data_IF_847198017266
#
_entry.id   IF_847198017266
#
_cell.length_a   1.000
_cell.length_b   1.000
_cell.length_c   1.000
_cell.angle_alpha   90.00
_cell.angle_beta   90.00
_cell.angle_gamma   90.00
#
_symmetry.space_group_name_H-M   'P 1'
#
loop_
_entity.id
_entity.type
_entity.pdbx_description
1 polymer ?
#
# COMPACT_ATOMS: atom_id res chain seq x y z
N UNK A 1 5.38 -28.96 2.57
CA UNK A 1 6.18 -27.38 2.12
C UNK A 1 5.77 -26.85 3.46
N UNK A 2 6.07 -26.19 4.05
CA UNK A 2 6.09 -25.21 5.18
C UNK A 2 5.27 -24.12 4.27
N UNK A 3 4.60 -23.33 4.79
CA UNK A 3 3.83 -22.12 3.60
C UNK A 3 4.54 -21.36 4.68
N UNK A 4 5.40 -20.84 3.77
CA UNK A 4 5.81 -18.87 3.95
C UNK A 4 4.88 -18.70 4.66
N UNK A 5 5.04 -17.72 6.27
CA UNK A 5 4.28 -17.14 6.61
C UNK A 5 4.48 -15.46 5.75
N UNK A 6 3.62 -14.91 5.50
CA UNK A 6 3.98 -13.49 4.42
C UNK A 6 3.97 -12.57 5.71
N UNK A 7 5.53 -11.88 5.55
CA UNK A 7 6.15 -11.07 6.85
C UNK A 7 4.83 -9.46 6.83
N UNK A 8 4.67 -9.58 7.80
CA UNK A 8 3.96 -8.25 7.91
C UNK A 8 5.33 -6.97 8.63
N UNK A 9 5.02 -5.94 7.61
CA UNK A 9 5.72 -4.79 8.05
C UNK A 9 5.54 -4.52 9.47
N UNK A 10 6.80 -4.12 10.34
CA UNK A 10 6.41 -3.52 11.52
C UNK A 10 6.88 -1.86 11.86
N UNK A 11 7.28 -1.44 10.15
CA UNK A 11 7.62 -0.17 10.51
C UNK A 11 7.44 0.57 8.94
N UNK A 12 6.95 1.38 8.94
CA UNK A 12 6.43 2.34 7.52
C UNK A 12 7.39 3.96 7.67
N UNK A 13 8.18 3.83 6.36
CA UNK A 13 8.59 5.54 5.90
C UNK A 13 7.66 6.01 5.16
N UNK A 14 7.70 6.94 4.81
CA UNK A 14 6.92 8.13 3.63
C UNK A 14 7.94 8.91 2.69
N UNK A 15 7.61 9.28 1.19
CA UNK A 15 8.02 10.24 0.83
C UNK A 15 8.46 11.55 1.40
N UNK A 16 9.39 12.71 1.26
CA UNK A 16 9.50 13.50 2.18
C UNK A 16 8.34 14.58 1.29
N UNK A 17 7.90 15.49 2.91
CA UNK A 17 7.08 16.53 2.54
C UNK A 17 7.72 17.44 1.42
N UNK A 18 6.61 17.81 0.39
CA UNK A 18 7.31 19.25 -0.53
C UNK A 18 8.09 20.40 -0.03
N UNK A 19 7.72 20.26 1.45
CA UNK A 19 7.57 22.13 2.31
C UNK A 19 8.81 21.70 3.27
N UNK A 20 8.77 20.23 3.43
CA UNK A 20 10.32 20.31 5.01
C UNK A 20 11.48 20.20 4.36
N UNK A 21 12.49 20.70 5.34
CA UNK A 21 13.67 20.86 5.08
C UNK A 21 14.37 19.14 4.37
N UNK A 22 15.35 19.20 3.76
CA UNK A 22 16.17 18.22 3.24
C UNK A 22 16.47 17.32 4.38
N UNK A 23 16.62 16.03 4.08
CA UNK A 23 17.71 15.33 5.02
C UNK A 23 18.83 15.14 4.92
N UNK A 24 19.51 15.28 6.12
CA UNK A 24 20.81 14.63 6.29
C UNK A 24 21.69 14.51 4.71
N UNK A 25 21.04 13.36 4.37
CA UNK A 25 22.11 12.82 3.24
C UNK A 25 21.77 13.83 2.00
N UNK A 26 20.80 14.47 1.38
CA UNK A 26 20.08 15.37 0.68
C UNK A 26 21.67 17.05 0.68
N UNK A 27 22.24 16.98 0.03
CA UNK A 27 23.16 18.56 0.17
C UNK A 27 22.08 19.76 -0.79
N UNK A 28 21.06 19.55 -1.35
CA UNK A 28 20.12 20.67 -2.03
C UNK A 28 19.23 21.01 -1.24
N UNK A 29 18.93 22.65 -1.17
CA UNK A 29 18.02 23.19 -0.73
C UNK A 29 16.46 22.38 -0.34
N UNK A 30 16.10 21.43 -1.44
CA UNK A 30 14.68 20.65 -1.55
C UNK A 30 15.07 19.37 -2.08
N UNK A 31 14.26 18.56 -1.61
CA UNK A 31 14.18 17.14 -2.11
C UNK A 31 13.10 17.41 -3.59
N UNK A 32 14.08 16.51 -4.11
CA UNK A 32 13.69 16.70 -5.92
C UNK A 32 12.70 15.21 -5.72
N UNK A 33 11.87 14.97 -6.91
CA UNK A 33 11.44 13.10 -7.37
C UNK A 33 12.78 12.17 -7.78
N UNK A 34 13.70 12.68 -8.12
CA UNK A 34 15.11 11.94 -8.21
C UNK A 34 15.91 11.55 -6.95
N UNK A 35 15.52 12.40 -6.29
CA UNK A 35 16.44 11.93 -4.91
C UNK A 35 15.31 11.42 -3.82
N UNK A 36 14.19 11.27 -4.43
CA UNK A 36 13.11 10.27 -3.74
C UNK A 36 13.54 9.06 -3.52
N UNK A 37 14.28 8.52 -5.10
CA UNK A 37 14.54 7.19 -4.93
C UNK A 37 15.48 6.92 -3.92
N UNK A 38 16.77 7.85 -3.93
CA UNK A 38 17.83 7.76 -2.74
C UNK A 38 16.70 7.70 -1.08
N UNK A 39 15.38 8.35 -1.39
CA UNK A 39 15.19 8.40 0.24
C UNK A 39 15.05 6.98 0.42
N UNK A 40 14.16 6.75 -0.30
CA UNK A 40 13.22 5.20 0.09
C UNK A 40 14.43 3.89 -0.10
N UNK A 41 15.67 4.24 -0.87
CA UNK A 41 16.66 3.32 -0.59
C UNK A 41 17.46 3.50 0.82
N UNK A 42 17.49 4.47 1.11
CA UNK A 42 18.11 5.28 2.91
C UNK A 42 16.76 4.72 3.67
N UNK A 43 15.64 4.69 3.54
CA UNK A 43 14.74 3.89 4.26
C UNK A 43 14.85 2.47 4.60
N UNK A 44 15.01 2.05 3.59
CA UNK A 44 14.92 0.60 3.70
C UNK A 44 16.51 0.57 4.34
N UNK A 45 17.88 0.48 3.81
CA UNK A 45 18.98 0.23 4.06
C UNK A 45 20.04 0.87 5.32
N UNK A 46 19.55 1.96 5.79
CA UNK A 46 20.24 2.55 6.75
C UNK A 46 19.31 2.89 7.78
N UNK A 47 18.22 3.10 7.72
CA UNK A 47 16.86 3.68 8.90
C UNK A 47 15.75 2.23 9.24
N UNK A 48 16.82 1.07 8.60
CA UNK A 48 16.07 -0.40 9.02
C UNK A 48 14.56 -0.16 8.79
N UNK A 49 13.90 0.33 8.01
CA UNK A 49 12.28 0.59 7.46
C UNK A 49 12.20 -0.97 6.89
N UNK A 50 10.85 -1.78 7.48
CA UNK A 50 10.58 -2.82 6.56
C UNK A 50 9.34 -2.17 5.40
N UNK A 51 9.36 -1.09 5.37
CA UNK A 51 8.08 -0.71 4.21
C UNK A 51 8.38 0.47 4.26
N UNK A 52 8.19 1.25 2.76
CA UNK A 52 8.04 2.44 2.50
C UNK A 52 6.80 2.54 1.63
N UNK A 53 5.86 3.87 2.07
CA UNK A 53 4.99 4.05 1.02
C UNK A 53 5.32 5.16 0.36
N UNK A 54 4.94 4.81 -1.06
CA UNK A 54 5.40 5.93 -2.32
C UNK A 54 3.83 6.20 -3.08
N UNK A 55 3.78 7.65 -2.79
CA UNK A 55 2.69 8.41 -3.17
C UNK A 55 2.08 8.67 -3.96
N UNK A 56 1.01 8.46 -4.64
CA UNK A 56 0.34 8.51 -6.02
C UNK A 56 -0.53 9.88 -6.12
N UNK A 57 -0.92 9.95 -4.69
CA UNK A 57 -2.12 10.79 -4.51
C UNK A 57 -1.40 12.18 -4.39
N UNK A 58 -1.92 13.09 -4.90
CA UNK A 58 -1.88 14.15 -4.96
C UNK A 58 -0.45 15.34 -5.49
N UNK A 59 0.03 14.41 -5.98
CA UNK A 59 2.26 14.86 -6.44
C UNK A 59 2.20 14.08 -7.48
N UNK A 60 3.25 14.95 -7.92
CA UNK A 60 3.76 13.90 -9.23
C UNK A 60 4.91 12.85 -8.38
N UNK A 61 5.20 11.74 -9.24
CA UNK A 61 5.58 10.47 -8.43
C UNK A 61 6.47 9.91 -9.59
N UNK A 62 7.59 9.57 -9.18
CA UNK A 62 8.54 8.91 -10.62
C UNK A 62 7.99 7.35 -10.42
N UNK A 63 7.08 7.59 -11.78
CA UNK A 63 6.62 6.37 -11.62
C UNK A 63 7.69 5.18 -11.97
N UNK A 64 9.15 5.21 -12.31
CA UNK A 64 9.96 4.35 -12.91
C UNK A 64 10.64 3.97 -11.33
N UNK A 65 10.12 4.06 -10.10
CA UNK A 65 10.53 3.71 -8.97
C UNK A 65 11.43 2.47 -8.57
N UNK A 66 10.40 1.31 -8.94
CA UNK A 66 11.17 0.39 -9.10
C UNK A 66 11.70 -0.18 -10.16
N UNK A 67 12.09 0.41 -11.69
CA UNK A 67 13.02 0.29 -12.56
C UNK A 67 14.29 0.81 -11.65
N UNK A 68 14.40 1.98 -10.75
CA UNK A 68 15.46 2.53 -10.54
C UNK A 68 16.01 2.10 -9.35
N UNK A 69 15.23 1.76 -8.55
CA UNK A 69 15.82 1.28 -7.15
C UNK A 69 16.48 -0.39 -7.18
N UNK A 70 15.92 -1.63 -8.20
CA UNK A 70 16.39 -3.02 -8.79
C UNK A 70 17.78 -2.00 -9.83
N UNK A 71 17.98 -0.95 -10.58
CA UNK A 71 19.15 -0.86 -11.20
C UNK A 71 20.22 -0.21 -10.29
N UNK A 72 19.75 0.68 -9.64
CA UNK A 72 20.74 1.18 -8.72
C UNK A 72 21.47 0.84 -7.90
N UNK A 73 20.14 -0.23 -7.12
CA UNK A 73 20.78 -1.02 -5.97
C UNK A 73 20.22 -2.47 -6.21
N UNK A 74 20.86 -2.85 -7.54
CA UNK A 74 20.48 -4.70 -7.63
C UNK A 74 20.99 -5.47 -6.56
N UNK A 75 22.22 -5.29 -6.05
CA UNK A 75 22.95 -6.25 -4.53
C UNK A 75 21.73 -6.49 -3.50
N UNK A 76 21.44 -4.90 -3.37
CA UNK A 76 20.48 -4.84 -2.14
C UNK A 76 18.94 -5.45 -2.06
N UNK A 77 18.54 -5.35 -3.53
CA UNK A 77 16.83 -5.83 -3.39
C UNK A 77 17.13 -7.19 -3.93
N UNK A 78 18.09 -7.99 -4.60
CA UNK A 78 17.78 -9.14 -4.90
C UNK A 78 18.63 -10.37 -3.71
N UNK A 79 19.08 -9.19 -2.42
CA UNK A 79 19.06 -10.13 -1.19
C UNK A 79 18.09 -9.67 -0.52
N UNK A 80 17.46 -8.41 -0.33
CA UNK A 80 15.95 -8.14 0.86
C UNK A 80 15.26 -7.84 -0.42
N UNK A 81 14.37 -8.63 -1.19
CA UNK A 81 13.39 -8.75 -2.08
C UNK A 81 12.04 -7.84 -1.81
N UNK A 82 12.11 -7.02 -2.86
CA UNK A 82 10.35 -6.17 -2.24
C UNK A 82 9.54 -7.20 -2.57
N UNK A 83 8.37 -7.13 -1.68
CA UNK A 83 7.12 -7.42 -1.70
C UNK A 83 7.46 -8.62 -0.82
N UNK A 84 8.70 -9.08 -0.43
CA UNK A 84 8.80 -9.91 0.44
C UNK A 84 9.70 -9.84 2.01
N UNK A 85 11.07 -9.35 1.82
CA UNK A 85 11.87 -9.14 2.85
C UNK A 85 11.59 -7.34 3.12
N UNK A 86 11.33 -6.72 2.18
CA UNK A 86 10.44 -5.05 2.29
C UNK A 86 9.72 -4.84 1.34
N UNK A 87 9.17 -3.72 1.97
CA UNK A 87 7.38 -3.48 1.03
C UNK A 87 7.95 -2.20 0.66
N UNK A 88 7.54 -1.72 -0.85
CA UNK A 88 7.00 -0.58 -1.20
C UNK A 88 5.58 -0.50 -1.84
N UNK A 89 4.61 0.23 -0.56
CA UNK A 89 3.34 0.21 -0.51
C UNK A 89 2.82 1.66 -1.45
N UNK A 90 2.59 1.39 -2.07
CA UNK A 90 1.40 2.33 -2.93
C UNK A 90 0.48 3.11 -2.26
N UNK A 91 0.20 4.61 -1.93
CA UNK A 91 -1.14 4.97 -1.93
C UNK A 91 -1.49 5.43 -3.03
N UNK A 92 -2.57 4.66 -3.34
CA UNK A 92 -3.18 5.08 -4.64
C UNK A 92 -4.56 5.70 -4.85
N UNK A 93 -4.54 6.57 -6.17
CA UNK A 93 -5.88 7.56 -6.46
C UNK A 93 -6.77 7.13 -5.88
N UNK A 94 -7.76 7.77 -4.75
CA UNK A 94 -8.98 7.45 -4.65
C UNK A 94 -10.26 8.03 -6.30
N UNK A 95 -11.15 7.12 -6.13
CA UNK A 95 -11.67 7.51 -7.89
C UNK A 95 -12.85 7.99 -7.22
N UNK A 96 -13.62 7.97 -6.13
CA UNK A 96 -14.81 9.00 -5.61
C UNK A 96 -13.92 10.59 -5.31
N UNK A 97 -13.01 10.43 -5.32
CA UNK A 97 -11.94 12.15 -5.04
C UNK A 97 -11.29 12.72 -5.66
N UNK A 98 -10.65 11.82 -6.75
CA UNK A 98 -9.42 11.91 -8.07
C UNK A 98 -10.24 11.22 -9.08
N UNK A 99 -9.36 11.86 -10.16
CA UNK A 99 -9.48 11.60 -11.54
C UNK A 99 -9.38 10.26 -11.75
N UNK A 100 -9.85 9.32 -12.06
CA UNK A 100 -9.97 8.00 -12.73
C UNK A 100 -8.52 7.14 -13.53
N UNK A 101 -8.20 7.97 -14.15
CA UNK A 101 -6.93 7.81 -15.03
C UNK A 101 -5.77 7.72 -14.28
N UNK A 102 -5.41 8.26 -13.50
CA UNK A 102 -4.36 8.11 -12.41
C UNK A 102 -4.28 7.03 -11.59
N UNK A 103 -5.68 6.02 -10.97
CA UNK A 103 -5.68 4.99 -10.99
C UNK A 103 -5.09 3.79 -11.64
N UNK A 104 -5.91 3.92 -12.97
CA UNK A 104 -5.34 3.20 -14.02
C UNK A 104 -3.79 3.25 -14.47
N UNK A 105 -3.06 4.70 -14.21
CA UNK A 105 -1.08 4.58 -14.39
C UNK A 105 -1.21 4.16 -13.26
N UNK A 106 -1.34 3.78 -12.40
CA UNK A 106 -0.90 3.36 -11.00
C UNK A 106 -0.69 2.16 -11.15
N UNK A 107 -1.86 1.09 -11.42
CA UNK A 107 -2.21 0.26 -11.39
C UNK A 107 -1.46 -0.57 -13.03
N UNK A 108 -1.40 0.01 -13.75
CA UNK A 108 -0.32 -0.37 -15.22
C UNK A 108 0.77 -0.61 -14.48
N UNK A 109 1.64 0.69 -14.09
CA UNK A 109 3.00 0.76 -13.31
C UNK A 109 3.42 -0.37 -12.34
N UNK A 110 2.24 -0.76 -11.44
CA UNK A 110 2.48 -1.65 -10.75
C UNK A 110 2.25 -3.52 -11.38
N UNK A 111 2.12 -3.54 -12.20
CA UNK A 111 1.84 -4.67 -13.07
C UNK A 111 2.96 -4.74 -14.43
N UNK A 112 3.30 -3.97 -14.80
CA UNK A 112 4.17 -4.01 -15.45
C UNK A 112 5.80 -3.79 -14.49
N UNK A 113 6.03 -2.79 -13.74
CA UNK A 113 6.97 -3.27 -12.71
C UNK A 113 7.35 -4.48 -12.13
N UNK A 114 6.30 -5.32 -12.53
CA UNK A 114 6.33 -6.91 -11.86
C UNK A 114 7.04 -7.95 -13.21
N UNK A 115 6.47 -7.42 -14.16
CA UNK A 115 7.59 -8.13 -15.54
C UNK A 115 8.98 -7.59 -15.36
N UNK A 116 9.48 -6.15 -15.12
CA UNK A 116 10.61 -5.75 -14.86
C UNK A 116 11.35 -6.62 -13.81
N UNK A 117 10.80 -6.66 -12.61
CA UNK A 117 11.77 -6.90 -11.42
C UNK A 117 11.68 -9.23 -11.68
N UNK A 118 11.06 -9.41 -12.19
CA UNK A 118 10.98 -10.64 -12.34
C UNK A 118 12.44 -10.82 -13.53
N UNK A 119 12.73 -9.96 -14.83
CA UNK A 119 13.41 -9.85 -16.02
C UNK A 119 15.08 -9.87 -15.26
N UNK A 120 14.61 -8.87 -14.39
CA UNK A 120 16.29 -8.57 -13.18
C UNK A 120 16.26 -9.97 -12.04
N UNK A 121 15.56 -11.02 -12.36
CA UNK A 121 15.92 -12.01 -11.41
C UNK A 121 15.16 -11.66 -9.93
N UNK A 122 14.32 -11.02 -9.62
CA UNK A 122 12.97 -10.92 -8.33
C UNK A 122 12.24 -12.69 -8.83
N UNK A 123 11.58 -12.64 -7.15
CA UNK A 123 10.51 -14.26 -7.26
C UNK A 123 9.69 -13.65 -6.84
N UNK A 124 9.39 -12.50 -6.56
CA UNK A 124 8.04 -12.14 -6.23
C UNK A 124 7.28 -10.55 -7.00
N UNK A 125 6.47 -10.23 -7.10
CA UNK A 125 5.72 -9.25 -6.95
C UNK A 125 6.47 -8.14 -6.04
N UNK A 126 6.68 -6.90 -6.78
CA UNK A 126 7.57 -5.76 -5.98
C UNK A 126 6.69 -5.00 -5.31
N UNK A 127 5.67 -5.06 -5.34
CA UNK A 127 4.56 -4.26 -5.18
C UNK A 127 3.48 -5.28 -5.09
N UNK A 128 2.58 -6.34 -3.66
CA UNK A 128 1.50 -6.54 -2.92
C UNK A 128 0.40 -5.87 -2.29
N UNK A 129 0.58 -4.91 -2.30
CA UNK A 129 -0.44 -4.08 -1.53
C UNK A 129 -0.73 -2.34 -1.98
N UNK A 130 -1.96 -2.04 -1.95
CA UNK A 130 -1.65 -1.01 -2.06
C UNK A 130 -2.51 0.00 -1.26
N UNK A 131 -2.60 1.32 -0.69
CA UNK A 131 -3.05 2.02 0.21
C UNK A 131 -4.22 2.78 -0.23
N UNK A 132 -5.80 2.37 0.38
CA UNK A 132 -6.64 3.27 -0.56
C UNK A 132 -6.85 4.45 0.33
N UNK A 133 -7.11 5.69 -0.24
CA UNK A 133 -6.89 6.91 0.94
C UNK A 133 -8.21 7.29 0.90
N UNK A 134 -8.59 8.05 2.13
CA UNK A 134 -10.15 8.60 2.48
C UNK A 134 -11.49 7.57 2.17
N UNK A 135 -10.75 6.41 2.85
CA UNK A 135 -11.60 4.78 2.25
C UNK A 135 -13.11 5.11 3.52
N UNK A 136 -14.32 5.18 2.93
CA UNK A 136 -15.69 5.69 3.57
C UNK A 136 -16.32 4.12 3.24
N UNK A 137 -15.94 3.08 2.44
CA UNK A 137 -16.98 1.92 2.48
C UNK A 137 -16.25 0.56 2.39
N UNK A 138 -16.91 -0.64 2.26
CA UNK A 138 -16.69 -1.73 1.79
C UNK A 138 -16.18 -1.85 0.23
N UNK A 139 -17.37 -1.03 -0.55
CA UNK A 139 -17.33 -0.93 -1.47
C UNK A 139 -16.35 -0.57 -2.39
N UNK A 140 -15.65 0.64 -1.84
CA UNK A 140 -14.41 1.52 -2.38
C UNK A 140 -13.18 0.01 -2.45
N UNK A 141 -13.29 -0.45 -1.44
CA UNK A 141 -12.26 -1.59 -1.24
C UNK A 141 -12.27 -2.97 -2.04
N UNK A 142 -13.65 -2.96 -2.24
CA UNK A 142 -13.39 -4.27 -3.39
C UNK A 142 -13.74 -3.52 -4.72
N UNK A 143 -13.55 -2.30 -4.95
CA UNK A 143 -14.13 -1.77 -6.47
C UNK A 143 -12.42 -1.93 -6.39
N UNK A 144 -11.94 -1.10 -5.93
CA UNK A 144 -10.25 -0.88 -6.53
C UNK A 144 -9.61 -2.39 -6.61
N UNK A 145 -9.80 -3.31 -5.57
CA UNK A 145 -9.22 -4.89 -6.27
C UNK A 145 -9.85 -5.70 -6.98
N UNK A 146 -10.87 -5.35 -7.93
CA UNK A 146 -11.51 -5.82 -8.69
C UNK A 146 -11.21 -5.07 -9.75
N UNK A 147 -10.89 -3.98 -10.09
CA UNK A 147 -9.84 -2.88 -10.99
C UNK A 147 -9.06 -3.22 -11.45
N UNK A 148 -8.20 -3.35 -9.87
CA UNK A 148 -6.95 -3.45 -10.59
C UNK A 148 -6.78 -5.69 -11.15
N UNK A 149 -7.36 -6.24 -11.05
CA UNK A 149 -8.01 -7.45 -11.11
C UNK A 149 -8.30 -7.48 -13.02
N UNK A 150 -8.96 -6.43 -13.48
CA UNK A 150 -9.34 -6.68 -14.62
C UNK A 150 -8.34 -5.71 -15.44
N UNK A 151 -7.39 -4.99 -14.65
CA UNK A 151 -6.32 -4.26 -15.61
C UNK A 151 -5.51 -5.24 -15.86
N UNK A 152 -5.11 -6.58 -14.84
CA UNK A 152 -3.91 -7.68 -14.65
C UNK A 152 -4.38 -8.56 -15.87
N UNK A 153 -6.01 -9.08 -15.79
CA UNK A 153 -6.04 -9.99 -16.98
C UNK A 153 -5.75 -9.11 -18.68
N UNK A 154 -6.70 -7.75 -18.57
CA UNK A 154 -6.22 -7.01 -19.74
C UNK A 154 -4.96 -6.87 -20.72
N UNK A 155 -4.09 -6.81 -19.44
CA UNK A 155 -2.42 -6.99 -19.65
C UNK A 155 -1.99 -8.48 -20.14
N UNK A 156 -2.43 -9.60 -19.79
CA UNK A 156 -2.39 -11.09 -20.10
C UNK A 156 -2.92 -11.12 -21.47
N UNK A 157 -3.73 -10.15 -21.76
CA UNK A 157 -4.70 -10.47 -22.80
C UNK A 157 -3.43 -10.13 -23.94
N UNK A 158 -2.71 -8.87 -23.91
CA UNK A 158 -2.24 -7.76 -24.92
C UNK A 158 -1.04 -8.53 -25.07
N UNK A 159 -0.09 -8.91 -23.64
CA UNK A 159 1.41 -8.74 -23.31
C UNK A 159 1.67 -10.40 -23.34
N UNK A 160 0.95 -11.65 -23.20
CA UNK A 160 1.23 -13.34 -23.32
C UNK A 160 2.97 -13.49 -22.57
N UNK A 161 2.81 -12.32 -21.39
CA UNK A 161 4.09 -12.41 -20.04
C UNK A 161 3.25 -13.96 -19.27
N UNK A 162 4.46 -15.05 -19.39
CA UNK A 162 3.82 -16.22 -18.46
C UNK A 162 4.60 -15.85 -17.14
N UNK A 163 5.78 -15.38 -16.86
CA UNK A 163 6.32 -15.10 -15.49
C UNK A 163 5.40 -14.39 -14.88
N UNK A 164 4.57 -13.44 -14.81
CA UNK A 164 3.39 -12.83 -14.39
C UNK A 164 1.89 -12.91 -14.12
N UNK A 165 1.60 -14.28 -14.89
CA UNK A 165 0.40 -14.86 -15.26
C UNK A 165 -0.54 -14.69 -14.27
N UNK A 166 0.34 -15.14 -12.79
CA UNK A 166 -0.52 -15.65 -11.42
C UNK A 166 -0.28 -13.99 -10.68
N UNK A 167 0.08 -13.02 -10.86
CA UNK A 167 -0.23 -11.49 -10.40
C UNK A 167 -0.94 -10.69 -10.81
N UNK A 168 -2.69 -11.55 -10.72
CA UNK A 168 -4.07 -10.92 -10.46
C UNK A 168 -4.85 -10.20 -9.69
N UNK A 169 -4.08 -10.46 -8.17
CA UNK A 169 -4.60 -9.63 -6.97
C UNK A 169 -3.61 -9.13 -6.82
N UNK A 170 -4.07 -7.63 -5.85
CA UNK A 170 -3.41 -7.07 -5.25
C UNK A 170 -4.05 -6.98 -4.00
N UNK A 171 -3.99 -6.96 -2.54
CA UNK A 171 -4.65 -6.69 -1.27
C UNK A 171 -4.49 -4.75 -0.74
N UNK A 172 -5.70 -4.65 -0.40
CA UNK A 172 -6.06 -3.03 -0.39
C UNK A 172 -6.14 -2.62 1.13
N UNK A 173 -5.05 -2.13 1.41
CA UNK A 173 -4.86 -1.08 2.82
C UNK A 173 -6.01 -0.38 2.83
N UNK A 174 -7.28 -0.36 3.54
CA UNK A 174 -8.08 0.86 3.64
C UNK A 174 -7.71 1.81 4.75
N UNK A 175 -7.31 3.18 4.64
CA UNK A 175 -6.84 4.16 5.18
C UNK A 175 -7.98 5.07 5.37
N UNK A 176 -8.11 5.04 6.50
CA UNK A 176 -9.65 5.96 7.20
C UNK A 176 -9.15 7.40 8.01
N UNK A 177 -9.65 8.58 7.57
CA UNK A 177 -9.06 9.63 7.83
C UNK A 177 -9.83 10.56 8.61
N UNK A 178 -11.07 10.44 8.43
CA UNK A 178 -12.27 11.22 9.34
C UNK A 178 -12.49 10.53 10.42
N UNK A 179 -12.63 11.14 11.74
CA UNK A 179 -13.49 10.86 12.86
C UNK A 179 -14.85 10.14 13.04
N UNK A 180 -15.64 10.63 11.90
CA UNK A 180 -16.65 10.09 11.41
C UNK A 180 -16.54 8.52 11.35
N UNK A 181 -15.75 8.32 9.97
CA UNK A 181 -15.88 7.38 9.57
C UNK A 181 -14.62 6.29 10.68
N UNK A 182 -13.50 6.46 11.30
CA UNK A 182 -13.05 5.99 12.35
C UNK A 182 -13.77 5.26 13.32
N UNK A 183 -15.29 5.83 13.59
CA UNK A 183 -16.15 5.39 14.60
C UNK A 183 -16.73 4.77 14.24
N UNK A 184 -16.90 4.22 12.85
CA UNK A 184 -17.90 2.79 12.05
C UNK A 184 -16.75 2.02 11.46
N UNK A 185 -15.57 2.12 11.72
CA UNK A 185 -14.28 1.06 10.85
C UNK A 185 -14.44 -0.04 11.02
N UNK A 186 -15.03 -0.49 11.92
CA UNK A 186 -15.38 -1.87 12.73
C UNK A 186 -16.59 -2.23 11.32
N UNK A 187 -17.59 -1.51 10.67
CA UNK A 187 -18.73 -1.98 10.37
C UNK A 187 -17.96 -1.88 8.89
N UNK A 188 -17.32 -0.80 8.32
CA UNK A 188 -16.55 -0.70 6.75
C UNK A 188 -15.90 -1.92 6.67
N UNK A 189 -14.66 -2.55 7.33
CA UNK A 189 -13.86 -3.88 7.39
C UNK A 189 -14.69 -5.00 7.93
N UNK A 190 -15.44 -4.66 8.27
CA UNK A 190 -16.83 -6.04 8.59
C UNK A 190 -17.64 -6.48 7.42
N UNK A 191 -18.17 -5.28 6.84
CA UNK A 191 -18.82 -5.52 5.50
C UNK A 191 -18.01 -5.91 4.07
N UNK A 192 -16.65 -5.60 4.18
CA UNK A 192 -15.56 -5.69 3.25
C UNK A 192 -15.55 -7.44 3.76
N UNK A 193 -14.67 -7.94 4.56
CA UNK A 193 -15.37 -9.09 4.83
C UNK A 193 -16.13 -10.05 4.59
N UNK A 194 -17.19 -9.90 4.65
CA UNK A 194 -18.53 -10.53 4.20
C UNK A 194 -17.99 -10.87 2.39
N UNK A 195 -18.04 -9.37 2.00
CA UNK A 195 -18.04 -9.12 0.46
C UNK A 195 -16.93 -10.20 0.30
N UNK A 196 -15.67 -9.37 0.38
CA UNK A 196 -14.03 -10.87 0.15
C UNK A 196 -14.22 -11.69 -0.20
N UNK A 197 -15.37 -12.57 1.16
CA UNK A 197 -15.87 -14.26 1.42
C UNK A 197 -16.85 -14.30 0.39
N UNK A 198 -17.66 -13.60 -0.39
CA UNK A 198 -18.71 -14.03 -0.85
C UNK A 198 -17.79 -13.69 -2.32
N UNK A 199 -17.43 -12.96 -2.84
CA UNK A 199 -16.12 -12.95 -4.19
C UNK A 199 -15.31 -14.44 -4.38
N UNK A 200 -14.84 -14.66 -3.20
CA UNK A 200 -13.27 -15.47 -2.88
C UNK A 200 -13.68 -16.48 -2.72
N UNK A 201 -15.01 -16.73 -1.81
CA UNK A 201 -14.94 -18.01 -1.14
C UNK A 201 -14.76 -18.18 0.41
N UNK A 202 -13.31 -17.42 0.73
CA UNK A 202 -12.45 -17.69 1.97
C UNK A 202 -12.91 -15.87 2.18
N UNK A 203 -11.94 -15.92 3.71
CA UNK A 203 -11.71 -14.57 4.13
C UNK A 203 -10.54 -14.42 3.15
N UNK A 204 -9.98 -13.20 4.07
CA UNK A 204 -8.10 -12.72 3.29
C UNK A 204 -7.81 -13.17 4.45
N UNK A 205 -6.38 -13.67 4.38
CA UNK A 205 -5.11 -14.31 4.97
C UNK A 205 -5.16 -13.25 6.31
N UNK A 206 -4.90 -11.95 5.86
CA UNK A 206 -5.04 -10.67 7.02
C UNK A 206 -5.48 -9.44 6.79
N UNK A 207 -5.62 -8.27 7.51
CA UNK A 207 -5.85 -7.16 7.09
C UNK A 207 -5.03 -6.48 7.70
N UNK A 208 -4.94 -4.86 7.28
CA UNK A 208 -4.10 -3.71 7.27
C UNK A 208 -4.64 -2.81 7.42
N UNK A 209 -5.98 -2.40 8.10
CA UNK A 209 -6.12 -0.95 8.38
C UNK A 209 -5.33 -0.21 8.82
N UNK A 210 -5.76 1.52 7.65
CA UNK A 210 -4.39 2.05 8.25
C UNK A 210 -5.76 3.54 8.74
N UNK A 211 -4.96 3.50 10.23
CA UNK A 211 -5.72 4.74 10.85
C UNK A 211 -4.97 5.83 11.19
N UNK A 212 -5.13 7.12 9.87
CA UNK A 212 -4.71 8.36 9.99
C UNK A 212 -5.12 8.95 11.43
N UNK A 213 -3.98 9.68 11.81
CA UNK A 213 -3.87 10.61 12.95
C UNK A 213 -3.73 12.09 12.57
N UNK A 214 -3.24 12.82 11.95
CA UNK A 214 -2.56 14.19 11.26
C UNK A 214 -4.68 14.95 11.00
N UNK A 215 -4.82 14.32 9.64
CA UNK A 215 -5.74 15.12 8.99
C UNK A 215 -7.50 15.04 10.42
N UNK A 216 -8.02 14.15 10.75
CA UNK A 216 -8.52 13.68 12.08
C UNK A 216 -8.10 14.96 12.78
N UNK A 217 -7.12 14.82 13.33
CA UNK A 217 -6.75 16.13 14.27
C UNK A 217 -6.70 16.92 13.90
N UNK A 218 -6.54 17.34 12.92
CA UNK A 218 -6.68 18.83 12.02
C UNK A 218 -8.39 19.38 12.05
N UNK A 219 -9.25 18.55 11.21
CA UNK A 219 -10.46 18.68 10.98
C UNK A 219 -11.42 18.51 12.34
N UNK A 220 -11.11 17.77 12.98
CA UNK A 220 -12.16 17.73 14.29
C UNK A 220 -11.31 17.71 15.79
N UNK A 221 -9.75 18.00 16.12
CA UNK A 221 -8.99 18.44 17.08
C UNK A 221 -8.60 16.82 17.43
N UNK A 222 -7.36 17.22 18.54
CA UNK A 222 -6.92 16.02 18.87
C UNK A 222 -7.34 14.54 19.59
N UNK A 223 -8.17 15.53 20.28
CA UNK A 223 -9.06 14.17 21.63
C UNK A 223 -10.21 13.57 20.79
N UNK A 224 -11.14 14.18 19.72
CA UNK A 224 -11.83 13.45 19.31
C UNK A 224 -10.93 12.33 18.42
N UNK A 225 -9.89 12.74 17.76
CA UNK A 225 -9.41 11.62 16.55
C UNK A 225 -7.95 10.68 17.48
N UNK A 226 -7.68 10.91 18.51
CA UNK A 226 -7.16 10.21 19.40
C UNK A 226 -8.06 8.60 20.49
N UNK A 227 -9.64 9.45 20.46
CA UNK A 227 -10.48 8.51 21.08
C UNK A 227 -11.38 7.71 19.59
N UNK A 228 -11.03 8.11 18.77
CA UNK A 228 -11.51 7.53 17.39
C UNK A 228 -10.51 6.46 16.93
N UNK A 229 -9.31 6.68 16.48
CA UNK A 229 -8.33 6.00 16.93
C UNK A 229 -8.39 4.51 17.80
N UNK A 230 -8.58 4.69 19.20
CA UNK A 230 -8.41 4.25 20.21
C UNK A 230 -9.36 3.13 19.81
N UNK A 231 -10.90 3.51 20.22
CA UNK A 231 -11.81 2.85 19.00
C UNK A 231 -11.85 2.28 17.94
N UNK A 232 -11.55 2.33 17.14
CA UNK A 232 -10.99 1.96 16.01
C UNK A 232 -10.29 0.55 16.41
N UNK A 233 -9.17 0.84 17.02
CA UNK A 233 -8.21 -0.63 17.19
C UNK A 233 -9.12 -1.32 17.98
N UNK A 234 -9.53 -1.29 19.22
CA UNK A 234 -10.51 -2.35 20.31
C UNK A 234 -11.01 -2.51 18.83
N UNK A 235 -12.14 -2.35 18.15
CA UNK A 235 -13.21 -2.94 17.01
C UNK A 235 -12.73 -3.77 16.06
N UNK A 236 -11.26 -3.54 15.47
CA UNK A 236 -10.05 -4.56 14.66
C UNK A 236 -9.80 -5.52 15.50
N UNK A 237 -9.35 -5.46 16.96
CA UNK A 237 -9.39 -6.42 17.80
C UNK A 237 -10.59 -7.35 18.46
N UNK A 238 -11.86 -7.08 18.13
CA UNK A 238 -13.28 -7.89 18.28
C UNK A 238 -13.34 -8.69 17.00
N UNK A 239 -12.91 -7.90 15.37
CA UNK A 239 -13.40 -8.04 14.20
C UNK A 239 -12.38 -9.74 14.26
N UNK A 240 -10.86 -9.31 14.59
CA UNK A 240 -9.81 -10.31 14.46
C UNK A 240 -10.68 -11.59 14.75
N UNK A 241 -11.23 -11.63 16.39
CA UNK A 241 -11.31 -12.91 16.74
C UNK A 241 -12.65 -13.13 16.34
N UNK A 242 -13.41 -12.20 15.95
CA UNK A 242 -14.94 -12.88 15.39
C UNK A 242 -15.08 -13.57 14.02
N UNK A 243 -13.95 -13.34 12.91
CA UNK A 243 -13.72 -13.36 11.58
C UNK A 243 -11.99 -14.49 11.76
N UNK A 244 -11.75 -14.90 12.91
CA UNK A 244 -10.54 -15.30 12.84
C UNK A 244 -9.72 -14.87 11.86
N UNK A 245 -9.68 -13.82 11.70
CA UNK A 245 -8.46 -12.99 10.63
C UNK A 245 -7.69 -12.12 11.28
N UNK A 246 -6.77 -12.18 11.20
CA UNK A 246 -5.77 -11.58 11.64
C UNK A 246 -5.29 -9.83 11.30
N UNK A 247 -5.66 -8.89 12.47
CA UNK A 247 -5.49 -7.38 12.20
C UNK A 247 -4.55 -6.77 12.49
N UNK A 248 -3.53 -6.17 11.70
CA UNK A 248 -2.36 -5.88 11.89
C UNK A 248 -2.77 -4.12 10.98
N UNK A 249 -3.15 -3.15 12.57
CA UNK A 249 -3.63 -1.37 11.92
C UNK A 249 -2.45 -0.95 12.04
N UNK A 250 -1.71 -0.38 10.51
CA UNK A 250 -0.75 0.58 10.43
C UNK A 250 -1.90 1.97 11.57
N UNK A 251 -0.81 2.87 12.31
CA UNK A 251 -0.81 4.21 13.24
C UNK A 251 -0.06 5.35 12.59
#
# INVERSE_FOLDING_TARGET
MKKTVQKIPSTMSTQHPDNANPAYWCNKSFISTADEIEEAFVAFSELGCDEYMWDWEGKFVDEAVIDKLYRRYTDYFLKHPLGKDKFLTYRVPNIWEERGYRLARAFINIITSADLAFDMGAKTPPIIEVILPMTKSAEQIMHTEKTFRKVAKLKEEIFENEATKSFDRIDVIPLIEQVEDLTRADKIIEDYLKMYKKEYGSYPKYMRPFIARSDPALNAGLIPAVLASKAAISHYAKLAKKYNVPMYPII
#
